data_IF_207623412770
#
_entry.id   IF_207623412770
#
_cell.length_a   1.000
_cell.length_b   1.000
_cell.length_c   1.000
_cell.angle_alpha   90.00
_cell.angle_beta   90.00
_cell.angle_gamma   90.00
#
_symmetry.space_group_name_H-M   'P 1'
#
loop_
_entity.id
_entity.type
_entity.pdbx_description
1 polymer ?
#
# COMPACT_ATOMS: atom_id res chain seq x y z
N UNK A 1 -16.12 -26.18 -16.18
CA UNK A 1 -17.16 -27.47 -15.75
C UNK A 1 -18.17 -26.94 -14.58
N UNK A 2 -17.39 -25.93 -13.62
CA UNK A 2 -18.35 -25.73 -12.48
C UNK A 2 -19.25 -24.38 -13.21
N UNK A 3 -18.97 -23.54 -14.59
CA UNK A 3 -20.07 -22.93 -15.25
C UNK A 3 -21.11 -23.57 -16.01
N UNK A 4 -20.87 -24.36 -16.18
CA UNK A 4 -21.77 -26.33 -16.56
C UNK A 4 -22.88 -26.42 -16.06
N UNK A 5 -22.81 -26.07 -14.62
CA UNK A 5 -23.57 -27.16 -13.91
C UNK A 5 -24.19 -26.01 -12.65
N UNK A 6 -24.53 -24.33 -13.14
CA UNK A 6 -25.34 -23.40 -12.52
C UNK A 6 -25.45 -23.81 -10.92
N UNK A 7 -24.06 -24.03 -10.51
CA UNK A 7 -23.91 -24.30 -8.66
C UNK A 7 -23.09 -23.22 -8.74
N UNK A 8 -23.92 -22.05 -7.74
CA UNK A 8 -23.44 -20.58 -6.83
C UNK A 8 -22.89 -21.12 -5.93
N UNK A 9 -22.82 -22.50 -5.26
CA UNK A 9 -21.89 -22.90 -4.35
C UNK A 9 -21.95 -24.68 -4.31
N UNK A 10 -20.64 -24.67 -4.03
CA UNK A 10 -20.39 -26.53 -3.71
C UNK A 10 -21.15 -26.44 -2.79
N UNK A 11 -21.47 -25.89 -1.19
CA UNK A 11 -21.98 -26.88 -0.44
C UNK A 11 -23.50 -27.11 -0.86
N UNK A 12 -23.99 -26.16 -1.89
CA UNK A 12 -25.46 -27.07 -2.22
C UNK A 12 -25.17 -28.06 -2.90
N UNK A 13 -23.86 -28.21 -3.54
CA UNK A 13 -23.56 -29.91 -4.94
C UNK A 13 -23.62 -30.79 -3.29
N UNK A 14 -23.11 -30.67 -2.22
CA UNK A 14 -23.37 -31.95 -1.20
C UNK A 14 -25.01 -32.16 -0.45
N UNK A 15 -25.43 -30.86 -0.67
CA UNK A 15 -27.00 -31.28 -0.29
C UNK A 15 -27.97 -31.78 -1.25
N UNK A 16 -27.42 -31.43 -2.81
CA UNK A 16 -28.30 -32.02 -3.65
C UNK A 16 -28.00 -33.35 -4.13
N UNK A 17 -26.59 -34.10 -3.61
CA UNK A 17 -26.29 -35.22 -4.20
C UNK A 17 -25.94 -36.00 -3.03
N UNK A 18 -26.53 -36.44 -2.43
CA UNK A 18 -26.16 -37.33 -0.97
C UNK A 18 -25.84 -38.66 -1.67
N UNK A 19 -26.00 -38.97 -2.64
CA UNK A 19 -25.35 -40.35 -3.32
C UNK A 19 -23.86 -40.50 -3.27
N UNK A 20 -23.30 -39.26 -3.38
CA UNK A 20 -21.92 -39.20 -3.40
C UNK A 20 -21.05 -39.16 -1.98
N UNK A 21 -21.90 -39.06 -0.80
CA UNK A 21 -21.40 -39.81 0.55
C UNK A 21 -21.11 -40.84 0.84
N UNK A 22 -21.73 -41.86 -0.30
CA UNK A 22 -21.64 -43.03 -0.57
C UNK A 22 -19.89 -44.52 -0.87
N UNK A 23 -18.91 -43.16 -0.94
CA UNK A 23 -18.18 -43.57 -2.22
C UNK A 23 -16.77 -43.00 -1.43
N UNK A 24 -16.45 -44.14 -0.22
CA UNK A 24 -14.94 -43.58 0.80
C UNK A 24 -13.84 -43.73 0.08
N UNK A 25 -13.66 -44.28 -0.89
CA UNK A 25 -12.13 -44.47 -1.68
C UNK A 25 -11.99 -42.86 -2.87
N UNK A 26 -12.96 -41.94 -2.62
CA UNK A 26 -13.15 -40.64 -3.12
C UNK A 26 -12.88 -39.51 -2.50
N UNK A 27 -13.38 -39.98 -1.58
CA UNK A 27 -13.70 -38.75 -0.35
C UNK A 27 -12.45 -37.95 -0.20
N UNK A 28 -11.54 -38.23 0.03
CA UNK A 28 -10.11 -37.77 -0.25
C UNK A 28 -9.78 -36.40 -1.33
N UNK A 29 -10.28 -37.62 -2.35
CA UNK A 29 -10.00 -36.71 -3.57
C UNK A 29 -11.08 -35.36 -3.65
N UNK A 30 -12.14 -35.84 -3.66
CA UNK A 30 -13.70 -34.63 -3.61
C UNK A 30 -13.10 -33.58 -2.57
N UNK A 31 -12.98 -34.15 -1.59
CA UNK A 31 -12.39 -32.58 -0.48
C UNK A 31 -11.27 -31.63 -0.62
N UNK A 32 -9.93 -32.44 -1.37
CA UNK A 32 -9.17 -31.80 -2.54
C UNK A 32 -9.69 -31.24 -3.54
N UNK A 33 -10.51 -31.55 -3.81
CA UNK A 33 -10.85 -30.47 -5.58
C UNK A 33 -12.02 -29.64 -4.69
N UNK A 34 -12.65 -29.79 -3.55
CA UNK A 34 -13.54 -29.03 -2.80
C UNK A 34 -12.55 -27.63 -2.17
N UNK A 35 -11.58 -28.18 -1.59
CA UNK A 35 -10.80 -27.12 -0.73
C UNK A 35 -9.94 -26.14 -2.08
N UNK A 36 -9.45 -26.95 -2.84
CA UNK A 36 -9.05 -26.14 -4.64
C UNK A 36 -10.11 -25.51 -5.06
N UNK A 37 -11.57 -26.25 -5.46
CA UNK A 37 -12.44 -25.00 -5.79
C UNK A 37 -12.58 -23.91 -5.00
N UNK A 38 -13.02 -23.97 -3.50
CA UNK A 38 -12.87 -22.68 -2.71
C UNK A 38 -12.13 -21.43 -2.58
N UNK A 39 -10.63 -22.32 -2.86
CA UNK A 39 -9.32 -21.55 -2.53
C UNK A 39 -9.43 -20.64 -4.19
N UNK A 40 -9.52 -21.00 -5.43
CA UNK A 40 -9.64 -20.82 -6.75
C UNK A 40 -10.80 -19.55 -6.65
N UNK A 41 -11.87 -20.15 -5.91
CA UNK A 41 -12.95 -19.34 -6.38
C UNK A 41 -12.91 -17.69 -5.44
N UNK A 42 -12.32 -18.10 -3.94
CA UNK A 42 -11.80 -17.17 -3.41
C UNK A 42 -10.70 -16.02 -3.87
N UNK A 43 -9.63 -16.27 -4.53
CA UNK A 43 -8.62 -15.76 -5.12
C UNK A 43 -8.94 -15.10 -6.60
N UNK A 44 -9.85 -15.88 -7.52
CA UNK A 44 -10.69 -15.45 -8.54
C UNK A 44 -11.71 -13.66 -7.84
N UNK A 45 -12.29 -13.94 -6.96
CA UNK A 45 -13.06 -13.05 -6.77
C UNK A 45 -11.98 -11.69 -5.92
N UNK A 46 -11.12 -12.19 -5.17
CA UNK A 46 -10.13 -10.94 -5.01
C UNK A 46 -9.40 -10.40 -5.71
N UNK A 47 -8.75 -11.50 -7.12
CA UNK A 47 -8.38 -10.77 -8.07
C UNK A 47 -9.28 -10.36 -8.98
N UNK A 48 -10.33 -10.67 -9.50
CA UNK A 48 -11.73 -9.87 -9.94
C UNK A 48 -11.96 -8.63 -9.54
N UNK A 49 -11.74 -7.98 -7.99
CA UNK A 49 -12.37 -7.10 -7.47
C UNK A 49 -11.05 -6.05 -7.62
N UNK A 50 -9.89 -6.40 -7.76
CA UNK A 50 -8.42 -5.68 -8.23
C UNK A 50 -8.00 -5.53 -9.95
N UNK A 51 -9.12 -6.01 -10.17
CA UNK A 51 -9.12 -6.12 -12.00
C UNK A 51 -8.17 -6.82 -12.57
N UNK A 52 -7.81 -8.26 -12.19
CA UNK A 52 -7.17 -8.88 -13.07
C UNK A 52 -6.17 -7.95 -14.11
N UNK A 53 -5.33 -7.12 -13.45
CA UNK A 53 -3.84 -6.11 -13.85
C UNK A 53 -2.98 -7.42 -14.54
N UNK A 54 -2.64 -7.10 -16.17
CA UNK A 54 -1.22 -6.79 -15.97
C UNK A 54 -0.33 -6.20 -16.02
N UNK A 55 -0.24 -5.19 -14.93
CA UNK A 55 0.13 -4.06 -14.93
C UNK A 55 0.05 -4.15 -13.03
N UNK A 56 0.66 -3.43 -12.45
CA UNK A 56 0.41 -3.16 -10.82
C UNK A 56 -0.29 -2.77 -10.40
N UNK A 57 -0.55 -2.82 -9.29
CA UNK A 57 -2.10 -2.41 -8.57
C UNK A 57 -1.75 -1.45 -7.53
N UNK A 58 -2.30 -0.20 -7.19
CA UNK A 58 -2.36 0.80 -5.92
C UNK A 58 -3.34 0.19 -5.21
N UNK A 59 -4.31 0.28 -4.47
CA UNK A 59 -5.21 0.04 -3.66
C UNK A 59 -5.09 1.16 -2.33
N UNK A 60 -5.89 2.49 -2.98
CA UNK A 60 -5.82 3.42 -1.97
C UNK A 60 -6.68 3.23 -0.47
N UNK A 61 -7.18 3.38 0.57
CA UNK A 61 -7.70 3.38 1.35
C UNK A 61 -7.44 4.42 2.68
N UNK A 62 -8.78 4.44 3.11
CA UNK A 62 -8.40 5.86 4.82
C UNK A 62 -7.66 4.42 5.48
N UNK A 63 -7.38 5.02 6.72
CA UNK A 63 -7.41 3.75 7.55
C UNK A 63 -8.48 3.48 8.40
N UNK A 64 -8.86 2.13 9.04
CA UNK A 64 -9.66 1.19 8.96
C UNK A 64 -10.54 0.67 8.10
N UNK A 65 -10.13 0.87 6.66
CA UNK A 65 -10.96 0.29 5.20
C UNK A 65 -10.72 -0.91 4.96
N UNK A 66 -10.01 -1.65 6.08
CA UNK A 66 -9.51 -2.86 5.97
C UNK A 66 -8.59 -3.34 5.07
N UNK A 67 -7.72 -2.46 4.55
CA UNK A 67 -6.38 -2.96 3.94
C UNK A 67 -5.39 -4.01 4.74
N UNK A 68 -5.03 -3.70 5.70
CA UNK A 68 -3.97 -5.02 6.24
C UNK A 68 -5.14 -6.02 6.45
N UNK A 69 -6.71 -6.56 6.39
CA UNK A 69 -7.15 -7.62 6.27
C UNK A 69 -7.37 -8.07 5.25
N UNK A 70 -7.18 -6.88 3.89
CA UNK A 70 -6.67 -7.67 2.57
C UNK A 70 -5.68 -8.18 2.49
N UNK A 71 -4.94 -7.51 2.95
CA UNK A 71 -3.40 -8.13 2.43
C UNK A 71 -3.06 -9.41 3.40
N UNK A 72 -3.73 -9.67 4.50
CA UNK A 72 -3.90 -10.92 5.44
C UNK A 72 -4.66 -11.77 4.64
N UNK A 73 -5.55 -11.64 4.36
CA UNK A 73 -6.47 -12.81 3.31
C UNK A 73 -6.17 -12.72 1.98
N UNK A 74 -5.30 -12.15 1.31
CA UNK A 74 -4.73 -12.62 0.23
C UNK A 74 -3.52 -13.18 0.65
N UNK A 75 -2.61 -12.93 1.50
CA UNK A 75 -1.33 -14.06 2.64
C UNK A 75 -1.94 -15.44 2.71
N UNK A 76 -3.22 -15.30 3.33
CA UNK A 76 -3.57 -17.18 3.88
C UNK A 76 -3.51 -18.03 2.19
N UNK A 77 -3.94 -17.01 1.02
CA UNK A 77 -4.42 -17.84 -0.06
C UNK A 77 -2.78 -18.43 -1.02
N UNK A 78 -1.83 -17.28 -0.99
CA UNK A 78 -0.47 -17.27 -1.73
C UNK A 78 0.62 -18.07 -0.79
N UNK A 79 -0.06 -18.64 0.61
CA UNK A 79 1.17 -19.70 1.31
C UNK A 79 0.65 -21.05 1.26
N UNK A 80 -0.40 -21.27 0.37
CA UNK A 80 -1.15 -22.69 0.21
C UNK A 80 0.04 -22.79 -1.19
N UNK A 81 0.10 -21.59 -2.05
CA UNK A 81 0.58 -22.12 -4.01
C UNK A 81 1.79 -21.80 -3.86
N UNK A 82 2.59 -20.96 -2.98
CA UNK A 82 4.56 -20.82 -3.28
C UNK A 82 4.41 -19.63 -4.62
N UNK A 83 2.79 -19.00 -4.81
CA UNK A 83 2.96 -18.19 -5.99
C UNK A 83 3.11 -16.77 -5.56
N UNK A 84 3.34 -16.13 -3.90
CA UNK A 84 3.35 -14.88 -3.97
C UNK A 84 3.87 -14.85 -2.16
N UNK A 85 4.26 -13.72 -1.82
CA UNK A 85 4.66 -12.87 -0.42
C UNK A 85 4.27 -11.46 -0.20
N UNK A 86 3.07 -11.54 0.92
CA UNK A 86 3.01 -10.39 1.50
C UNK A 86 4.25 -10.06 2.40
N UNK A 87 4.44 -8.40 2.05
CA UNK A 87 5.30 -7.68 3.04
C UNK A 87 4.12 -7.00 3.96
N UNK A 88 4.01 -7.11 5.12
CA UNK A 88 3.37 -6.27 6.09
C UNK A 88 3.89 -5.07 6.54
N UNK A 89 2.68 -4.32 6.89
CA UNK A 89 3.23 -2.84 7.56
C UNK A 89 3.75 -2.82 8.55
N UNK A 90 3.29 -4.01 9.81
CA UNK A 90 4.19 -3.69 10.70
C UNK A 90 4.90 -5.36 10.73
N UNK A 91 6.39 -4.80 11.41
CA UNK A 91 6.96 -6.12 11.62
C UNK A 91 8.20 -5.80 12.16
N UNK A 92 8.87 -6.65 13.10
CA UNK A 92 9.78 -6.14 13.97
C UNK A 92 11.67 -6.40 13.41
N UNK A 93 12.07 -6.13 13.01
CA UNK A 93 13.49 -6.09 12.51
C UNK A 93 14.36 -6.22 13.25
N UNK A 94 14.71 -7.50 14.02
CA UNK A 94 16.03 -7.42 14.51
C UNK A 94 16.97 -8.25 13.87
N UNK A 95 18.16 -8.10 13.39
CA UNK A 95 18.84 -8.93 12.86
C UNK A 95 19.85 -9.76 14.08
N UNK A 96 20.09 -10.84 13.66
CA UNK A 96 20.70 -12.37 14.08
C UNK A 96 22.17 -11.79 14.43
N UNK A 97 22.94 -12.48 15.68
CA UNK A 97 23.87 -12.63 15.83
C UNK A 97 23.82 -14.02 15.42
N UNK A 98 24.92 -14.45 14.15
CA UNK A 98 24.91 -15.59 14.13
C UNK A 98 26.12 -16.52 14.87
N UNK A 99 25.98 -17.62 15.27
CA UNK A 99 27.17 -18.02 15.79
C UNK A 99 27.64 -19.98 14.43
N UNK A 100 26.28 -19.93 13.68
CA UNK A 100 26.80 -20.95 12.59
C UNK A 100 25.63 -20.84 11.03
N UNK A 101 26.20 -20.83 10.49
CA UNK A 101 25.33 -20.41 9.07
C UNK A 101 24.48 -21.77 8.69
N UNK A 102 23.56 -21.77 8.68
CA UNK A 102 22.36 -23.06 8.39
C UNK A 102 22.59 -23.83 7.19
N UNK A 103 22.69 -24.68 6.30
CA UNK A 103 22.48 -25.21 5.21
C UNK A 103 21.80 -24.61 4.47
N UNK A 104 21.97 -24.30 3.22
CA UNK A 104 20.88 -23.35 2.30
C UNK A 104 19.28 -24.05 2.39
N UNK A 105 19.37 -25.31 2.25
CA UNK A 105 17.96 -26.26 2.27
C UNK A 105 17.30 -26.46 3.08
N UNK A 106 18.35 -26.18 5.03
CA UNK A 106 17.43 -26.01 6.20
C UNK A 106 16.92 -24.65 6.41
N UNK A 107 17.39 -23.31 5.59
CA UNK A 107 17.28 -22.54 5.38
C UNK A 107 16.23 -22.30 4.80
N UNK A 108 16.53 -22.99 3.40
CA UNK A 108 15.36 -22.29 2.34
C UNK A 108 13.39 -22.76 2.44
N UNK A 109 13.06 -23.91 3.35
CA UNK A 109 12.28 -24.75 4.26
C UNK A 109 11.72 -23.60 5.32
N UNK A 110 12.97 -23.40 6.26
CA UNK A 110 12.72 -22.32 7.27
C UNK A 110 11.66 -21.08 6.67
N UNK A 111 12.33 -20.73 5.60
CA UNK A 111 12.12 -19.49 5.27
C UNK A 111 10.90 -19.36 4.14
N UNK A 112 10.36 -20.44 3.62
CA UNK A 112 9.17 -20.80 2.96
C UNK A 112 8.31 -21.19 4.12
N UNK A 113 8.33 -22.24 4.95
CA UNK A 113 7.27 -22.69 5.90
C UNK A 113 7.09 -21.72 6.78
N UNK A 114 7.54 -20.62 7.32
CA UNK A 114 7.49 -19.62 8.38
C UNK A 114 6.07 -18.97 7.97
N UNK A 115 6.17 -17.98 6.67
CA UNK A 115 4.72 -17.69 6.40
C UNK A 115 3.37 -18.58 7.15
N UNK A 116 3.99 -19.99 6.67
CA UNK A 116 2.42 -20.87 7.07
C UNK A 116 2.49 -21.16 8.42
N UNK A 117 3.54 -20.92 9.12
CA UNK A 117 3.72 -21.16 10.64
C UNK A 117 3.22 -19.89 11.72
N UNK A 118 3.10 -18.57 10.69
CA UNK A 118 2.98 -17.76 11.56
C UNK A 118 1.48 -17.21 11.27
N UNK A 119 0.51 -18.02 10.31
CA UNK A 119 -0.82 -18.06 10.17
C UNK A 119 -1.82 -18.98 11.38
N UNK A 120 -0.74 -19.91 11.36
CA UNK A 120 -1.25 -21.25 11.96
C UNK A 120 -1.38 -20.93 13.61
N UNK A 121 -0.47 -20.01 14.17
CA UNK A 121 0.04 -19.55 14.97
C UNK A 121 -1.06 -18.27 15.50
N UNK A 122 -1.26 -17.79 14.49
CA UNK A 122 -2.59 -16.50 14.37
C UNK A 122 -3.78 -17.25 14.71
N UNK A 123 -4.00 -18.11 14.26
CA UNK A 123 -5.17 -19.03 14.63
C UNK A 123 -5.68 -19.66 16.35
N UNK A 124 -4.06 -20.24 16.71
CA UNK A 124 -4.17 -20.34 17.59
C UNK A 124 -4.38 -19.44 19.12
N UNK A 125 -3.50 -18.08 18.37
CA UNK A 125 -3.68 -16.90 19.64
C UNK A 125 -5.11 -16.15 19.67
N UNK A 126 -5.96 -16.25 18.12
CA UNK A 126 -7.35 -15.57 18.53
C UNK A 126 -7.90 -16.44 19.66
N UNK A 127 -7.62 -18.10 20.14
CA UNK A 127 -7.79 -18.59 21.03
C UNK A 127 -7.64 -18.27 22.47
N UNK A 128 -6.38 -17.66 22.40
CA UNK A 128 -5.20 -17.58 23.35
C UNK A 128 -5.89 -16.74 24.39
N UNK A 129 -5.65 -16.41 25.76
CA UNK A 129 -6.08 -15.69 26.42
C UNK A 129 -5.02 -14.14 26.26
N UNK A 130 -6.01 -12.64 26.09
CA UNK A 130 -5.19 -11.18 26.21
C UNK A 130 -3.75 -11.44 26.53
N UNK A 131 -3.67 -11.86 27.70
CA UNK A 131 -2.44 -11.61 29.01
C UNK A 131 -1.15 -12.24 28.31
N UNK A 132 -1.34 -13.13 27.58
CA UNK A 132 0.34 -13.53 26.54
C UNK A 132 0.49 -12.97 25.28
N UNK A 133 -0.42 -11.86 25.04
CA UNK A 133 0.04 -10.99 23.65
C UNK A 133 0.87 -10.32 23.27
N UNK A 134 1.53 -9.62 24.29
CA UNK A 134 2.78 -9.03 23.56
C UNK A 134 3.96 -9.64 23.66
N UNK A 135 4.64 -10.62 24.00
CA UNK A 135 5.44 -11.42 23.92
C UNK A 135 5.56 -12.26 22.92
N UNK A 136 4.29 -12.89 22.93
CA UNK A 136 4.22 -13.89 21.58
C UNK A 136 4.61 -13.01 20.24
N UNK A 137 4.17 -12.00 19.82
CA UNK A 137 3.75 -10.76 18.68
C UNK A 137 5.40 -10.90 18.11
N UNK A 138 6.28 -10.32 19.73
CA UNK A 138 7.75 -9.98 19.26
C UNK A 138 8.65 -10.69 19.03
N UNK A 139 8.22 -12.10 19.58
CA UNK A 139 8.64 -13.32 19.04
C UNK A 139 8.86 -13.77 17.62
N UNK A 140 7.25 -13.62 17.50
CA UNK A 140 7.06 -13.71 15.86
C UNK A 140 7.20 -12.97 14.96
N UNK A 141 7.30 -11.56 15.26
CA UNK A 141 7.97 -10.54 14.00
C UNK A 141 8.93 -10.45 14.46
N UNK A 142 10.01 -10.72 14.98
CA UNK A 142 11.40 -10.72 15.59
C UNK A 142 12.37 -11.99 14.80
N UNK A 143 11.64 -12.64 14.20
CA UNK A 143 12.33 -13.93 13.41
C UNK A 143 12.35 -13.88 11.64
N UNK A 144 11.47 -13.05 11.59
CA UNK A 144 11.39 -12.89 9.75
C UNK A 144 12.54 -12.35 9.33
N UNK A 145 13.13 -11.33 9.76
CA UNK A 145 14.47 -10.91 9.81
C UNK A 145 15.38 -12.14 9.43
N UNK A 146 15.62 -12.62 10.84
CA UNK A 146 16.62 -13.83 11.07
C UNK A 146 16.24 -14.63 10.35
N UNK A 147 15.52 -15.49 9.51
CA UNK A 147 14.95 -16.18 8.62
C UNK A 147 15.35 -15.75 7.32
N UNK A 148 15.11 -14.15 6.12
CA UNK A 148 15.28 -14.25 5.64
C UNK A 148 16.70 -14.19 5.32
N UNK A 149 17.62 -13.40 6.64
CA UNK A 149 18.85 -13.65 6.49
C UNK A 149 19.68 -14.96 6.53
N UNK A 150 19.49 -15.93 7.02
CA UNK A 150 20.04 -16.90 7.22
C UNK A 150 19.97 -17.75 5.50
N UNK A 151 18.82 -17.40 5.13
CA UNK A 151 18.52 -17.90 3.74
C UNK A 151 19.22 -16.95 2.65
N UNK A 152 19.56 -15.90 2.82
CA UNK A 152 20.16 -15.06 2.02
C UNK A 152 22.13 -15.59 2.13
N UNK A 153 22.14 -15.72 3.21
CA UNK A 153 23.88 -16.34 3.70
C UNK A 153 23.81 -17.86 2.91
N UNK A 154 22.61 -18.62 3.13
CA UNK A 154 22.95 -20.23 2.43
C UNK A 154 22.59 -20.23 1.12
N UNK A 155 22.09 -19.37 0.37
CA UNK A 155 22.35 -18.93 -0.73
C UNK A 155 23.78 -19.03 -0.87
N UNK A 156 24.10 -18.08 -0.71
CA UNK A 156 25.48 -17.29 -1.31
C UNK A 156 26.54 -18.72 -0.55
N UNK A 157 26.52 -19.21 0.33
CA UNK A 157 27.62 -20.67 0.62
C UNK A 157 27.46 -21.33 -0.47
N UNK A 158 26.11 -21.94 -0.50
CA UNK A 158 25.63 -23.01 -1.45
C UNK A 158 25.84 -22.83 -2.70
N UNK A 159 26.20 -21.32 -3.44
CA UNK A 159 26.87 -21.13 -4.31
C UNK A 159 28.23 -20.73 -4.81
N UNK A 160 29.11 -20.36 -3.83
CA UNK A 160 30.25 -20.82 -3.67
C UNK A 160 30.67 -21.87 -3.75
N UNK A 161 30.13 -22.72 -2.85
CA UNK A 161 30.65 -23.92 -2.69
C UNK A 161 30.35 -24.73 -4.06
N UNK A 162 29.14 -24.62 -5.01
CA UNK A 162 29.47 -25.08 -6.35
C UNK A 162 30.15 -24.62 -7.04
N UNK A 163 30.56 -22.91 -7.10
CA UNK A 163 31.26 -22.43 -8.07
C UNK A 163 32.97 -23.15 -7.34
N UNK A 164 33.59 -23.33 -6.61
CA UNK A 164 34.50 -23.97 -6.00
C UNK A 164 34.72 -25.44 -6.75
N UNK A 165 33.56 -25.99 -6.48
CA UNK A 165 33.67 -27.38 -7.59
C UNK A 165 33.97 -27.79 -8.76
N UNK A 166 33.09 -26.54 -9.17
CA UNK A 166 33.07 -26.55 -11.11
C UNK A 166 34.57 -25.79 -11.70
N UNK A 167 35.07 -25.01 -11.00
CA UNK A 167 36.69 -24.75 -11.13
C UNK A 167 37.56 -25.14 -10.78
N UNK A 168 37.44 -25.99 -9.49
CA UNK A 168 38.05 -27.30 -9.62
C UNK A 168 37.77 -28.60 -10.64
N UNK A 169 36.77 -28.64 -11.51
CA UNK A 169 36.63 -29.53 -12.22
C UNK A 169 37.37 -29.20 -13.79
N UNK A 170 38.08 -27.87 -13.62
CA UNK A 170 38.76 -27.34 -14.66
C UNK A 170 37.67 -26.30 -15.91
N UNK A 171 36.40 -26.45 -15.31
CA UNK A 171 35.22 -25.86 -16.37
C UNK A 171 35.73 -23.95 -16.19
N UNK A 172 35.73 -23.52 -17.91
CA UNK A 172 35.23 -22.04 -18.13
C UNK A 172 34.10 -21.74 -17.44
N UNK A 173 33.82 -20.79 -15.95
CA UNK A 173 32.90 -20.28 -15.25
C UNK A 173 32.95 -18.85 -15.30
N UNK A 174 31.85 -18.10 -15.48
CA UNK A 174 31.55 -16.56 -15.64
C UNK A 174 30.91 -16.57 -14.24
N UNK A 175 31.81 -15.58 -13.47
CA UNK A 175 31.10 -14.97 -11.87
C UNK A 175 29.36 -14.57 -12.13
N UNK A 176 28.82 -14.43 -13.41
CA UNK A 176 27.92 -14.04 -12.88
C UNK A 176 26.47 -15.19 -12.56
N UNK A 177 27.43 -16.37 -13.41
CA UNK A 177 26.73 -17.74 -12.87
C UNK A 177 26.53 -18.25 -11.67
N UNK A 178 27.42 -17.25 -10.43
CA UNK A 178 27.20 -17.78 -9.09
C UNK A 178 27.34 -16.97 -8.26
N UNK A 179 26.37 -15.37 -8.45
CA UNK A 179 25.65 -14.24 -7.94
C UNK A 179 24.97 -15.02 -7.12
N UNK A 180 24.70 -14.57 -5.67
CA UNK A 180 23.97 -14.62 -4.91
C UNK A 180 23.12 -13.78 -4.68
N UNK A 181 21.79 -13.99 -4.39
CA UNK A 181 20.55 -13.20 -3.96
C UNK A 181 20.85 -11.80 -3.13
N UNK A 182 21.96 -12.69 -1.58
CA UNK A 182 22.47 -11.77 -0.88
C UNK A 182 23.28 -10.14 -2.17
N UNK A 183 24.03 -10.86 -3.04
CA UNK A 183 25.07 -9.72 -3.55
C UNK A 183 23.99 -8.84 -4.47
N UNK A 184 22.60 -9.09 -5.09
CA UNK A 184 21.83 -8.37 -5.39
C UNK A 184 21.06 -7.44 -4.22
N UNK A 185 21.14 -7.82 -3.19
CA UNK A 185 20.96 -7.01 -2.22
C UNK A 185 21.43 -6.25 -1.86
N UNK A 186 22.60 -6.50 -2.11
CA UNK A 186 23.63 -5.66 -1.15
C UNK A 186 23.85 -4.25 -2.37
N UNK A 187 23.68 -4.78 -3.59
CA UNK A 187 23.84 -4.09 -4.63
C UNK A 187 22.68 -2.84 -4.48
N UNK A 188 21.48 -3.25 -4.60
CA UNK A 188 20.29 -2.49 -4.54
C UNK A 188 20.69 -1.51 -3.83
N UNK A 189 21.16 -2.13 -2.09
CA UNK A 189 20.90 -1.82 -0.89
C UNK A 189 22.14 -0.34 -0.80
N UNK A 190 23.40 -0.31 -1.71
CA UNK A 190 24.50 0.32 -1.63
C UNK A 190 23.73 1.67 -2.58
N UNK A 191 23.14 1.34 -3.51
CA UNK A 191 22.97 2.43 -4.35
C UNK A 191 21.78 2.88 -4.19
N UNK A 192 20.69 2.84 -3.03
CA UNK A 192 20.30 3.87 -2.02
C UNK A 192 20.19 4.21 -1.08
N UNK A 193 21.95 3.60 -0.72
CA UNK A 193 22.13 4.67 0.67
C UNK A 193 23.38 4.74 0.25
N UNK A 194 23.57 6.19 -0.39
CA UNK A 194 24.98 6.64 -0.99
C UNK A 194 26.09 6.62 0.36
N UNK A 195 25.53 7.00 1.26
CA UNK A 195 27.16 7.30 2.45
C UNK A 195 27.56 5.92 2.65
N UNK A 196 26.95 5.03 2.54
CA UNK A 196 27.24 3.56 3.43
C UNK A 196 27.34 2.52 2.85
N UNK A 197 28.27 1.56 2.81
CA UNK A 197 28.23 0.17 2.15
C UNK A 197 28.31 -0.98 2.71
N UNK A 198 26.96 -1.53 2.51
CA UNK A 198 26.76 -3.20 3.09
C UNK A 198 27.43 -3.99 2.41
N UNK A 199 28.28 -4.96 3.24
CA UNK A 199 29.22 -5.62 2.55
C UNK A 199 29.19 -6.71 3.57
N UNK A 200 29.46 -8.24 2.78
CA UNK A 200 29.63 -9.41 3.86
C UNK A 200 30.96 -9.75 4.17
N UNK A 201 31.22 -9.75 5.06
CA UNK A 201 33.12 -10.06 5.59
C UNK A 201 33.40 -11.84 5.48
N UNK A 202 34.45 -12.41 4.68
CA UNK A 202 34.87 -13.79 4.78
C UNK A 202 34.27 -14.99 6.22
N UNK A 203 34.08 -14.26 7.10
CA UNK A 203 32.99 -14.86 8.46
C UNK A 203 31.36 -14.86 8.24
N UNK A 204 31.08 -14.34 7.10
CA UNK A 204 29.72 -14.33 6.39
C UNK A 204 29.12 -13.71 7.38
N UNK A 205 29.48 -12.74 7.96
CA UNK A 205 28.82 -11.40 8.72
C UNK A 205 28.32 -10.70 7.71
N UNK A 206 27.58 -10.29 7.92
CA UNK A 206 26.97 -8.75 7.37
C UNK A 206 27.63 -7.35 8.44
N UNK A 207 28.31 -6.43 8.13
CA UNK A 207 28.65 -5.29 8.40
C UNK A 207 27.98 -3.87 7.54
N UNK A 208 28.27 -2.63 7.89
CA UNK A 208 28.24 -1.46 7.15
C UNK A 208 29.68 -0.60 7.27
N UNK A 209 29.81 -0.12 6.37
CA UNK A 209 31.11 0.36 5.87
C UNK A 209 30.34 1.88 5.57
N UNK A 210 31.18 2.74 6.86
CA UNK A 210 30.77 4.47 6.71
C UNK A 210 32.30 5.11 7.05
N UNK A 211 32.86 6.02 5.82
CA UNK A 211 33.90 6.33 5.95
C UNK A 211 35.14 5.28 6.12
N UNK A 212 36.07 5.54 7.21
CA UNK A 212 37.17 4.72 7.52
C UNK A 212 36.57 3.53 8.59
N UNK A 213 35.19 3.43 9.56
CA UNK A 213 34.80 2.29 10.33
C UNK A 213 33.53 1.72 9.74
N UNK A 214 33.59 0.73 9.95
CA UNK A 214 32.99 -0.34 10.14
C UNK A 214 32.33 -0.90 11.30
N UNK A 215 30.60 -0.85 11.26
CA UNK A 215 30.15 -1.70 12.03
C UNK A 215 29.09 -2.94 11.69
N UNK A 216 28.75 -3.66 12.60
CA UNK A 216 28.07 -4.86 12.03
C UNK A 216 26.58 -4.64 12.16
N UNK A 217 25.63 -5.21 10.92
CA UNK A 217 24.51 -4.82 10.30
C UNK A 217 23.63 -5.10 11.24
N UNK A 218 23.25 -5.36 12.58
CA UNK A 218 22.51 -5.51 13.53
C UNK A 218 22.71 -3.43 14.47
N UNK A 219 23.63 -2.86 14.22
CA UNK A 219 23.21 -1.81 14.48
C UNK A 219 22.93 -0.79 14.00
N UNK A 220 22.34 -1.29 12.59
CA UNK A 220 21.69 -0.70 11.58
C UNK A 220 20.45 0.10 12.01
N UNK A 221 20.05 1.67 11.82
CA UNK A 221 18.69 2.45 11.76
C UNK A 221 17.82 1.22 11.27
N UNK A 222 16.45 1.70 11.99
CA UNK A 222 15.06 1.19 11.30
C UNK A 222 14.91 1.16 9.64
N UNK A 223 15.19 2.36 9.51
CA UNK A 223 14.80 2.39 7.43
C UNK A 223 15.99 1.60 7.25
N UNK A 224 17.32 1.88 7.36
CA UNK A 224 18.33 0.64 6.59
C UNK A 224 17.89 -1.07 6.74
N UNK A 225 17.75 -1.01 8.77
CA UNK A 225 16.68 -3.15 8.02
C UNK A 225 15.17 -3.22 7.68
N UNK A 226 14.95 -1.67 7.37
CA UNK A 226 13.56 -1.57 6.21
C UNK A 226 14.13 -1.95 5.19
N UNK A 227 14.72 -1.33 4.63
CA UNK A 227 15.49 -0.93 3.16
C UNK A 227 15.77 -2.91 2.72
N UNK A 228 16.93 -3.27 3.37
CA UNK A 228 17.09 -4.62 3.60
C UNK A 228 16.51 -5.55 3.90
N UNK A 229 15.05 -5.34 4.40
CA UNK A 229 14.18 -6.92 4.55
C UNK A 229 13.36 -6.50 3.24
N UNK A 230 12.85 -5.23 2.96
CA UNK A 230 12.34 -5.05 1.98
C UNK A 230 12.76 -5.82 0.48
N UNK A 231 14.01 -4.99 0.59
CA UNK A 231 15.22 -5.43 -0.49
C UNK A 231 15.61 -7.28 -0.72
N UNK A 232 15.72 -8.04 0.17
CA UNK A 232 16.05 -9.10 0.36
C UNK A 232 14.36 -9.85 -0.06
N UNK A 233 13.42 -9.61 0.50
CA UNK A 233 11.84 -10.50 0.32
C UNK A 233 11.41 -10.41 -0.81
N UNK A 234 11.37 -9.01 -1.59
CA UNK A 234 11.16 -9.31 -3.07
C UNK A 234 12.22 -10.04 -3.93
N UNK A 235 13.41 -9.91 -3.60
CA UNK A 235 14.28 -10.93 -4.53
C UNK A 235 14.69 -11.91 -4.27
N UNK A 236 13.99 -12.64 -3.05
CA UNK A 236 14.12 -14.05 -2.69
C UNK A 236 12.53 -14.62 -3.17
N UNK A 237 11.91 -13.34 -3.98
CA UNK A 237 10.68 -13.94 -4.24
C UNK A 237 10.43 -15.37 -5.34
N UNK A 238 9.76 -16.46 -5.49
CA UNK A 238 9.49 -17.03 -6.66
C UNK A 238 9.67 -16.34 -7.98
N UNK A 239 10.38 -16.76 -9.37
CA UNK A 239 9.40 -16.37 -10.38
C UNK A 239 7.95 -16.18 -10.98
N UNK A 240 7.70 -14.81 -11.59
CA UNK A 240 6.30 -14.39 -11.53
C UNK A 240 5.50 -14.57 -10.58
N UNK A 241 5.40 -14.40 -9.15
CA UNK A 241 5.51 -13.94 -8.06
C UNK A 241 4.54 -12.93 -7.98
N UNK A 242 2.89 -12.82 -7.29
CA UNK A 242 2.08 -11.96 -6.60
C UNK A 242 3.36 -11.37 -5.52
N UNK A 243 3.20 -10.10 -5.36
CA UNK A 243 3.97 -9.66 -4.33
C UNK A 243 2.96 -8.03 -3.67
N UNK A 244 2.78 -8.77 -2.32
CA UNK A 244 1.82 -7.21 -1.77
C UNK A 244 2.67 -6.75 -0.86
N UNK A 245 2.49 -5.81 -0.90
CA UNK A 245 3.07 -4.99 0.08
C UNK A 245 1.77 -3.86 0.97
N UNK A 246 1.76 -3.77 2.29
CA UNK A 246 0.97 -3.18 3.09
C UNK A 246 1.82 -1.81 3.69
N UNK A 247 1.25 -0.63 3.30
CA UNK A 247 1.97 0.56 3.81
C UNK A 247 3.19 0.50 3.88
N UNK A 248 3.65 0.66 1.98
CA UNK A 248 4.61 0.86 1.36
C UNK A 248 5.97 1.57 1.77
N UNK A 249 5.50 3.21 2.15
CA UNK A 249 5.85 4.06 2.47
C UNK A 249 6.07 4.48 3.90
N UNK A 250 6.06 3.34 4.83
CA UNK A 250 5.58 3.40 6.29
C UNK A 250 7.91 2.86 6.51
N UNK A 251 8.28 4.04 7.62
CA UNK A 251 9.81 3.76 7.67
C UNK A 251 10.54 4.25 7.02
N UNK A 252 10.32 4.65 5.74
CA UNK A 252 11.26 5.06 4.26
C UNK A 252 10.93 6.89 4.31
N UNK A 253 12.20 7.41 3.96
CA UNK A 253 11.54 8.52 3.70
C UNK A 253 11.57 9.06 2.10
N UNK A 254 10.84 9.59 1.94
CA UNK A 254 10.18 10.20 0.88
C UNK A 254 11.42 10.19 -0.51
N UNK A 255 12.41 10.46 -0.21
CA UNK A 255 13.88 10.81 -1.06
C UNK A 255 13.94 9.03 -1.92
N UNK A 256 13.90 8.37 -1.21
CA UNK A 256 14.69 6.99 -0.81
C UNK A 256 12.96 5.82 -1.67
N UNK A 257 12.19 6.50 -1.12
CA UNK A 257 10.97 5.50 -1.07
C UNK A 257 10.28 5.25 -2.66
N UNK A 258 10.68 6.17 -3.52
CA UNK A 258 10.53 6.20 -5.24
C UNK A 258 11.32 5.33 -5.98
N UNK A 259 12.42 5.45 -5.51
CA UNK A 259 14.03 4.76 -5.73
C UNK A 259 14.29 3.32 -5.77
N UNK A 260 13.63 3.37 -4.54
CA UNK A 260 13.22 2.12 -3.88
C UNK A 260 12.25 0.93 -4.48
N UNK A 261 11.18 1.67 -4.73
CA UNK A 261 10.42 0.73 -5.81
C UNK A 261 10.46 0.33 -7.13
N UNK A 262 10.69 1.48 -7.77
CA UNK A 262 11.62 1.83 -9.46
C UNK A 262 12.35 0.47 -9.36
N UNK A 263 13.39 0.30 -8.53
CA UNK A 263 14.39 -0.28 -8.38
C UNK A 263 14.18 -1.99 -8.33
N UNK A 264 13.03 -2.17 -7.55
CA UNK A 264 12.65 -3.33 -7.18
C UNK A 264 11.75 -3.71 -8.61
N UNK A 265 10.52 -2.95 -8.89
CA UNK A 265 9.87 -3.58 -10.02
C UNK A 265 10.55 -3.71 -11.40
N UNK A 266 11.61 -2.99 -11.65
CA UNK A 266 12.67 -3.38 -12.50
C UNK A 266 13.52 -4.52 -12.59
N UNK A 267 14.13 -4.77 -11.32
CA UNK A 267 14.99 -6.20 -10.75
C UNK A 267 13.67 -7.12 -10.87
N UNK A 268 12.27 -7.33 -11.06
CA UNK A 268 11.25 -8.16 -11.03
C UNK A 268 9.90 -7.63 -12.00
N UNK A 269 10.74 -7.42 -12.47
CA UNK A 269 9.38 -7.28 -14.04
C UNK A 269 8.77 -8.49 -14.10
N UNK A 270 9.18 -9.51 -13.63
CA UNK A 270 8.63 -10.83 -13.69
C UNK A 270 6.92 -10.90 -12.79
N UNK A 271 7.30 -10.29 -11.74
CA UNK A 271 6.59 -10.05 -10.34
C UNK A 271 5.28 -8.94 -11.03
N UNK A 272 3.92 -9.76 -10.29
CA UNK A 272 3.16 -8.10 -10.05
C UNK A 272 2.77 -7.96 -8.80
N UNK A 273 3.27 -6.42 -8.72
CA UNK A 273 3.56 -5.38 -7.52
C UNK A 273 1.80 -5.16 -7.12
N UNK A 274 1.05 -5.44 -5.87
CA UNK A 274 -0.26 -4.76 -5.19
C UNK A 274 0.33 -4.24 -4.20
N UNK A 275 0.65 -2.28 -4.18
CA UNK A 275 0.54 -1.47 -2.68
C UNK A 275 -0.70 -1.41 -2.50
N UNK A 276 -0.76 -1.57 -1.38
CA UNK A 276 -2.16 -1.12 0.02
C UNK A 276 -1.30 0.09 0.47
N UNK A 277 -2.03 1.45 0.37
CA UNK A 277 -1.40 2.74 0.56
C UNK A 277 -2.59 3.17 1.19
N UNK A 278 -2.00 4.61 2.12
CA UNK A 278 -3.13 5.53 2.64
C UNK A 278 -2.29 6.99 1.98
N UNK A 279 -1.16 6.64 1.28
CA UNK A 279 -0.64 7.67 0.77
C UNK A 279 -0.70 7.95 -0.63
N UNK A 280 -1.32 9.27 -0.76
CA UNK A 280 -1.76 9.97 -2.23
C UNK A 280 -0.98 9.70 -2.78
N UNK A 281 0.39 10.75 -2.85
CA UNK A 281 1.43 11.00 -3.65
C UNK A 281 2.57 9.72 -3.68
N UNK A 282 2.44 8.73 -2.88
CA UNK A 282 2.92 7.76 -2.77
C UNK A 282 2.26 6.89 -4.15
N UNK A 283 1.17 6.79 -4.39
CA UNK A 283 0.53 6.04 -5.03
C UNK A 283 0.27 6.60 -6.75
N UNK A 284 0.27 8.01 -6.52
CA UNK A 284 0.38 9.31 -7.81
C UNK A 284 1.36 8.83 -8.30
N UNK A 285 3.10 8.36 -8.05
CA UNK A 285 3.75 7.82 -8.16
C UNK A 285 4.36 6.37 -9.04
N UNK A 286 3.52 5.60 -8.89
CA UNK A 286 3.42 4.53 -9.24
C UNK A 286 2.73 4.41 -10.96
N UNK A 287 3.45 3.72 -11.18
CA UNK A 287 3.09 3.03 -13.01
C UNK A 287 2.08 2.04 -12.64
N UNK A 288 0.59 2.00 -12.19
CA UNK A 288 0.00 1.17 -11.23
C UNK A 288 -1.52 1.30 -11.85
N UNK A 289 -2.31 0.06 -12.07
CA UNK A 289 -4.00 0.65 -11.77
C UNK A 289 -4.12 0.79 -10.98
N UNK A 290 -4.93 2.48 -10.37
CA UNK A 290 -5.55 2.36 -9.15
C UNK A 290 -6.58 2.42 -9.01
N UNK A 291 -6.79 1.75 -8.02
CA UNK A 291 -8.13 1.26 -7.29
C UNK A 291 -8.29 1.63 -5.75
N UNK A 292 -9.44 2.42 -5.37
CA UNK A 292 -10.01 2.90 -3.82
C UNK A 292 -10.61 1.40 -3.24
N UNK A 293 -10.01 1.23 -1.79
CA UNK A 293 -10.92 0.66 -1.10
C UNK A 293 -11.61 1.15 -0.04
N UNK A 294 -12.73 1.50 -0.14
CA UNK A 294 -13.75 1.96 0.36
C UNK A 294 -13.97 1.55 1.82
N UNK A 295 -14.50 0.12 1.90
CA UNK A 295 -14.53 -0.34 2.85
C UNK A 295 -14.39 -1.92 3.25
N UNK A 296 -14.47 -2.33 4.24
CA UNK A 296 -14.68 -4.25 4.38
C UNK A 296 -15.96 -3.84 5.36
N UNK A 297 -16.38 -5.20 5.15
CA UNK A 297 -17.43 -5.85 5.61
C UNK A 297 -17.22 -7.48 5.97
N UNK A 298 -16.69 -7.63 7.29
CA UNK A 298 -16.45 -8.49 8.53
C UNK A 298 -17.83 -9.76 8.78
N UNK A 299 -18.70 -9.17 8.00
CA UNK A 299 -20.12 -10.15 7.83
C UNK A 299 -20.14 -11.57 7.83
N UNK A 300 -21.09 -12.53 7.46
CA UNK A 300 -20.65 -13.94 7.05
C UNK A 300 -19.92 -14.54 5.83
N UNK A 301 -19.91 -13.41 4.97
CA UNK A 301 -18.93 -13.15 3.57
C UNK A 301 -18.16 -12.15 3.84
N UNK A 302 -16.88 -12.32 4.22
CA UNK A 302 -15.62 -10.98 4.16
C UNK A 302 -15.77 -10.37 2.48
N UNK A 303 -16.38 -9.50 2.66
CA UNK A 303 -16.54 -8.47 1.61
C UNK A 303 -15.28 -6.94 1.36
N UNK A 304 -15.02 -6.91 0.40
CA UNK A 304 -14.47 -5.50 -0.14
C UNK A 304 -15.37 -5.09 -0.86
N UNK A 305 -15.62 -3.51 -0.40
CA UNK A 305 -15.59 -2.50 -1.26
C UNK A 305 -14.88 -2.10 -2.42
N UNK A 306 -14.21 -2.34 -3.52
CA UNK A 306 -13.13 -1.44 -4.10
C UNK A 306 -13.62 -1.34 -5.86
N UNK A 307 -13.29 -0.29 -5.72
CA UNK A 307 -13.70 0.67 -7.13
C UNK A 307 -12.54 0.90 -7.79
N UNK A 308 -12.13 1.12 -9.85
CA UNK A 308 -10.85 1.48 -10.00
C UNK A 308 -11.24 3.06 -10.01
N UNK A 309 -10.43 3.64 -9.86
CA UNK A 309 -10.30 5.25 -9.70
C UNK A 309 -10.08 5.87 -11.02
N UNK A 310 -11.16 6.06 -11.63
CA UNK A 310 -11.65 6.51 -13.24
C UNK A 310 -12.30 7.75 -12.72
N UNK A 311 -11.14 9.09 -13.87
CA UNK A 311 -11.85 10.12 -14.06
C UNK A 311 -11.72 10.70 -15.37
N UNK A 312 -12.30 11.04 -16.15
CA UNK A 312 -11.87 11.98 -17.18
C UNK A 312 -11.65 13.37 -17.14
N UNK A 313 -12.92 14.05 -16.07
CA UNK A 313 -13.20 15.77 -15.19
C UNK A 313 -12.18 15.86 -14.27
N UNK A 314 -11.62 15.20 -13.38
CA UNK A 314 -11.11 15.63 -12.42
C UNK A 314 -9.53 14.73 -12.50
N UNK A 315 -8.11 15.31 -12.51
CA UNK A 315 -7.29 15.29 -12.07
C UNK A 315 -7.01 13.95 -10.73
N UNK A 316 -6.30 12.83 -11.41
CA UNK A 316 -6.65 11.59 -10.73
C UNK A 316 -5.64 11.84 -9.57
N UNK A 317 -4.57 12.54 -9.34
CA UNK A 317 -4.05 12.51 -7.79
C UNK A 317 -4.86 13.76 -7.02
N UNK A 318 -5.76 14.93 -7.23
CA UNK A 318 -6.46 15.16 -6.67
C UNK A 318 -7.78 14.60 -5.89
N UNK A 319 -8.55 13.96 -7.18
CA UNK A 319 -9.40 12.76 -7.10
C UNK A 319 -9.54 12.25 -5.57
N UNK A 320 -8.00 11.47 -5.62
CA UNK A 320 -7.97 10.32 -4.76
C UNK A 320 -7.45 11.32 -3.34
N UNK A 321 -7.11 12.49 -3.39
CA UNK A 321 -6.87 13.25 -2.08
C UNK A 321 -8.78 13.51 -1.35
N UNK A 322 -9.44 13.42 -2.52
CA UNK A 322 -10.94 14.03 -2.22
C UNK A 322 -11.40 12.23 -1.54
N UNK A 323 -11.51 11.56 -2.31
CA UNK A 323 -12.27 10.39 -1.92
C UNK A 323 -11.85 9.93 -0.38
N UNK A 324 -10.74 10.34 -0.09
CA UNK A 324 -10.44 9.66 1.52
C UNK A 324 -11.00 11.02 2.40
N UNK A 325 -11.78 11.97 1.96
CA UNK A 325 -12.24 13.04 2.55
C UNK A 325 -13.22 12.29 3.53
N UNK A 326 -13.83 12.96 4.90
CA UNK A 326 -15.09 12.86 5.40
C UNK A 326 -15.67 14.01 5.35
N UNK A 327 -14.82 15.13 5.68
CA UNK A 327 -15.11 16.39 5.67
C UNK A 327 -15.63 16.92 4.23
N UNK A 328 -17.15 17.42 4.57
CA UNK A 328 -17.54 18.80 2.89
C UNK A 328 -16.13 18.94 2.18
N UNK A 329 -15.94 19.56 1.08
CA UNK A 329 -15.36 19.43 -0.01
C UNK A 329 -15.33 20.77 -0.81
N UNK A 330 -14.64 22.21 -0.32
CA UNK A 330 -14.61 23.10 -0.95
C UNK A 330 -13.73 23.41 -1.90
N UNK A 331 -13.77 23.66 -3.35
CA UNK A 331 -13.42 24.13 -4.03
C UNK A 331 -13.17 25.94 -4.08
N UNK A 332 -12.00 26.44 -4.26
CA UNK A 332 -12.55 27.66 -4.15
C UNK A 332 -11.26 27.94 -5.56
N UNK A 333 -10.94 28.92 -6.01
CA UNK A 333 -10.19 29.66 -6.44
C UNK A 333 -8.70 30.16 -6.19
N UNK A 334 -7.30 29.69 -6.56
CA UNK A 334 -6.61 29.94 -6.34
C UNK A 334 -5.35 29.12 -6.48
N UNK A 335 -4.28 29.06 -5.94
CA UNK A 335 -2.47 28.09 -5.41
C UNK A 335 -3.19 27.35 -4.38
N UNK A 336 -2.01 26.12 -3.96
CA UNK A 336 -1.50 25.75 -2.88
C UNK A 336 -1.09 26.74 -2.03
N UNK A 337 -1.49 27.45 -0.71
CA UNK A 337 -0.59 28.39 -0.03
C UNK A 337 -1.26 29.26 -0.68
N UNK A 338 -2.14 29.97 -1.03
CA UNK A 338 -2.77 31.70 -1.46
C UNK A 338 -3.60 31.66 -0.11
N UNK A 339 -3.64 32.92 -0.05
CA UNK A 339 -4.46 33.71 1.04
C UNK A 339 -5.75 33.37 1.05
N UNK A 340 -6.22 32.92 0.37
CA UNK A 340 -7.93 32.11 -0.29
C UNK A 340 -7.63 30.81 0.67
N UNK A 341 -6.39 30.20 0.76
CA UNK A 341 -6.87 29.19 1.70
C UNK A 341 -6.81 29.64 2.78
N UNK A 342 -6.21 30.17 3.57
CA UNK A 342 -5.81 30.43 5.07
C UNK A 342 -7.42 30.94 5.08
N UNK A 343 -7.78 31.93 4.48
CA UNK A 343 -8.77 32.31 5.03
C UNK A 343 -10.28 31.92 5.08
N UNK A 344 -10.44 30.64 3.88
CA UNK A 344 -10.94 29.76 4.26
C UNK A 344 -11.45 28.82 4.68
N UNK A 345 -9.94 28.22 4.96
CA UNK A 345 -9.72 27.37 6.27
C UNK A 345 -10.22 27.90 8.04
N UNK A 346 -10.22 28.98 8.26
CA UNK A 346 -10.31 29.48 9.24
C UNK A 346 -12.10 29.83 9.38
N UNK A 347 -12.99 30.50 7.81
CA UNK A 347 -14.39 30.46 8.35
C UNK A 347 -14.84 29.43 7.85
N UNK A 348 -14.23 28.18 7.21
CA UNK A 348 -15.24 26.92 6.81
C UNK A 348 -14.32 25.94 7.60
N UNK A 349 -14.17 25.66 8.89
CA UNK A 349 -13.62 24.51 9.48
C UNK A 349 -14.11 23.19 9.23
N UNK A 350 -15.11 22.66 8.94
CA UNK A 350 -15.89 21.84 8.82
C UNK A 350 -15.33 20.96 7.32
N UNK A 351 -15.09 22.08 6.61
CA UNK A 351 -14.37 21.71 5.09
C UNK A 351 -12.94 21.16 4.89
N UNK A 352 -12.48 20.73 4.02
CA UNK A 352 -11.93 20.61 3.09
C UNK A 352 -11.57 21.56 1.89
N UNK A 353 -10.47 22.67 2.23
CA UNK A 353 -10.58 23.24 1.42
C UNK A 353 -9.58 23.05 0.60
N UNK A 354 -9.96 23.09 -1.20
CA UNK A 354 -8.99 22.38 -1.99
C UNK A 354 -8.90 23.86 -2.91
N UNK A 355 -7.78 24.22 -3.41
CA UNK A 355 -7.75 25.95 -4.24
C UNK A 355 -7.09 24.94 -5.61
N UNK A 356 -8.14 25.86 -6.52
CA UNK A 356 -7.85 24.90 -7.89
C UNK A 356 -7.90 26.10 -9.14
N UNK A 357 -7.07 25.73 -10.26
CA UNK A 357 -6.35 27.18 -10.71
C UNK A 357 -7.28 28.25 -11.30
N UNK A 358 -8.44 28.00 -11.59
CA UNK A 358 -9.49 28.64 -12.19
C UNK A 358 -10.52 28.30 -11.62
N UNK A 359 -11.58 29.47 -12.02
CA UNK A 359 -12.81 29.63 -11.99
C UNK A 359 -13.98 28.04 -13.02
N UNK A 360 -13.47 28.09 -13.81
CA UNK A 360 -14.37 26.90 -14.76
C UNK A 360 -13.52 25.18 -14.02
N UNK A 361 -12.13 25.31 -13.62
CA UNK A 361 -11.98 24.18 -12.49
C UNK A 361 -12.44 24.21 -11.23
N UNK A 362 -13.48 25.21 -10.56
CA UNK A 362 -13.80 24.48 -9.60
C UNK A 362 -15.42 24.42 -10.18
N UNK A 363 -16.03 25.10 -10.75
CA UNK A 363 -17.38 24.55 -11.57
C UNK A 363 -17.47 22.89 -12.33
N UNK A 364 -16.39 22.63 -12.56
CA UNK A 364 -15.90 21.55 -13.38
C UNK A 364 -15.95 20.16 -12.37
N UNK A 365 -14.64 20.53 -11.38
CA UNK A 365 -15.14 19.45 -10.65
C UNK A 365 -15.86 19.49 -9.27
N UNK A 366 -16.83 20.77 -8.98
CA UNK A 366 -17.54 20.11 -8.14
C UNK A 366 -18.50 19.57 -8.85
N UNK A 367 -18.91 19.88 -9.72
CA UNK A 367 -19.73 19.36 -11.05
C UNK A 367 -19.33 17.16 -11.22
N UNK A 368 -18.26 17.29 -11.56
CA UNK A 368 -17.67 15.99 -11.80
C UNK A 368 -17.42 15.27 -10.39
N UNK A 369 -17.14 15.82 -9.29
CA UNK A 369 -17.20 14.86 -7.91
C UNK A 369 -18.47 14.59 -7.51
N UNK A 370 -19.68 16.00 -7.61
CA UNK A 370 -21.00 15.25 -7.18
C UNK A 370 -22.03 14.24 -8.13
N UNK A 371 -21.26 13.96 -9.24
CA UNK A 371 -21.54 13.22 -9.98
C UNK A 371 -21.06 11.66 -9.49
N UNK A 372 -20.13 11.09 -8.67
CA UNK A 372 -19.76 10.23 -7.89
C UNK A 372 -20.36 9.64 -7.13
N UNK A 373 -21.01 8.56 -7.61
CA UNK A 373 -21.89 7.95 -6.40
C UNK A 373 -21.65 7.41 -5.07
N UNK A 374 -20.50 6.78 -5.52
CA UNK A 374 -19.57 6.24 -3.85
C UNK A 374 -18.97 7.37 -3.17
N UNK A 375 -19.38 8.64 -3.56
CA UNK A 375 -18.51 9.47 -2.10
C UNK A 375 -19.45 9.52 -0.77
N UNK A 376 -18.54 9.54 0.21
CA UNK A 376 -18.79 9.64 1.54
C UNK A 376 -18.96 11.47 1.71
N UNK A 377 -18.73 12.83 1.00
CA UNK A 377 -19.13 13.84 1.23
C UNK A 377 -19.48 14.76 0.10
N UNK A 378 -19.91 15.51 0.33
CA UNK A 378 -20.41 16.55 -1.03
C UNK A 378 -19.31 17.52 -1.18
N UNK A 379 -19.16 18.14 -2.32
CA UNK A 379 -18.22 19.24 -3.14
C UNK A 379 -19.11 20.12 -2.82
N UNK A 380 -19.10 21.41 -2.75
CA UNK A 380 -19.21 22.82 -2.94
C UNK A 380 -18.29 23.59 -3.85
N UNK A 381 -18.39 24.90 -4.73
CA UNK A 381 -17.68 25.59 -5.24
C UNK A 381 -18.06 26.81 -4.70
N UNK A 382 -16.88 27.68 -4.57
CA UNK A 382 -17.38 28.78 -4.17
C UNK A 382 -15.76 29.65 -4.73
N UNK A 383 -16.67 30.64 -6.07
CA UNK A 383 -16.06 31.63 -7.08
C UNK A 383 -15.92 32.90 -7.21
N UNK A 384 -15.32 33.92 -7.81
CA UNK A 384 -15.40 35.25 -7.31
C UNK A 384 -16.65 35.51 -8.49
N UNK A 385 -17.48 36.62 -8.04
CA UNK A 385 -18.79 36.80 -9.04
C UNK A 385 -18.40 37.45 -10.65
N UNK A 386 -17.10 38.17 -9.86
CA UNK A 386 -17.10 38.60 -11.43
C UNK A 386 -18.39 39.48 -12.30
N UNK A 387 -18.44 39.41 -13.53
CA UNK A 387 -19.84 40.17 -13.90
C UNK A 387 -20.74 39.32 -14.10
N UNK A 388 -21.33 38.02 -13.88
CA UNK A 388 -22.01 37.30 -13.56
C UNK A 388 -23.16 38.27 -13.18
N UNK A 389 -24.17 37.75 -13.92
CA UNK A 389 -25.64 37.94 -13.98
C UNK A 389 -26.81 37.10 -12.67
N UNK A 390 -27.65 37.70 -12.02
CA UNK A 390 -28.05 36.71 -11.16
C UNK A 390 -29.24 35.31 -11.38
N UNK A 391 -29.20 34.96 -13.13
CA UNK A 391 -29.79 33.86 -13.41
C UNK A 391 -28.62 32.73 -13.35
N UNK A 392 -27.45 33.48 -14.06
CA UNK A 392 -26.09 32.63 -14.25
C UNK A 392 -25.71 32.06 -12.84
N UNK A 393 -25.74 33.05 -11.51
CA UNK A 393 -25.50 32.34 -10.26
C UNK A 393 -26.50 31.30 -9.68
N UNK A 394 -27.77 32.12 -9.98
CA UNK A 394 -28.81 31.09 -9.43
C UNK A 394 -28.76 29.16 -10.24
N UNK A 395 -28.31 29.75 -11.82
CA UNK A 395 -28.21 28.53 -12.50
C UNK A 395 -27.00 27.15 -11.29
N UNK A 396 -25.98 28.41 -11.33
CA UNK A 396 -24.80 27.57 -10.63
C UNK A 396 -24.86 27.04 -8.74
N UNK A 397 -25.77 27.40 -8.18
CA UNK A 397 -26.43 27.44 -6.81
C UNK A 397 -26.90 25.95 -7.10
N UNK A 398 -27.54 25.44 -8.28
CA UNK A 398 -28.18 24.59 -8.01
C UNK A 398 -27.15 23.58 -8.36
N UNK A 399 -25.89 23.46 -8.85
CA UNK A 399 -25.03 22.66 -9.09
C UNK A 399 -23.88 22.68 -7.66
N UNK A 400 -24.28 23.03 -6.48
CA UNK A 400 -23.88 23.35 -5.54
C UNK A 400 -22.63 24.50 -5.67
N UNK A 401 -22.46 25.37 -6.51
CA UNK A 401 -21.08 26.40 -6.59
C UNK A 401 -22.10 27.91 -6.18
N UNK A 402 -21.18 28.10 -6.11
CA UNK A 402 -21.60 29.90 -4.92
C UNK A 402 -20.62 30.65 -5.34
N UNK A 403 -20.96 32.03 -5.28
CA UNK A 403 -20.19 33.19 -4.80
C UNK A 403 -20.63 34.20 -4.08
N UNK A 404 -19.38 35.03 -4.09
CA UNK A 404 -19.38 36.49 -2.89
C UNK A 404 -20.67 37.05 -3.37
N UNK A 405 -20.94 37.93 -2.42
CA UNK A 405 -21.83 39.29 -3.00
C UNK A 405 -21.14 40.13 -3.28
N UNK A 406 -19.42 40.36 -3.67
CA UNK A 406 -18.48 41.03 -3.97
C UNK A 406 -18.06 40.36 -5.27
N UNK A 407 -17.21 41.34 -5.60
CA UNK A 407 -16.41 40.75 -7.19
C UNK A 407 -15.57 39.86 -7.15
N UNK A 408 -14.56 40.46 -5.66
CA UNK A 408 -12.99 39.47 -5.40
C UNK A 408 -13.15 38.99 -4.02
N UNK A 409 -12.86 37.98 -4.04
CA UNK A 409 -12.40 37.82 -2.04
C UNK A 409 -11.80 39.00 -1.45
N UNK A 410 -10.75 39.58 -1.84
CA UNK A 410 -10.38 40.86 -1.55
C UNK A 410 -11.18 42.09 -0.83
N UNK A 411 -12.16 42.11 -1.45
CA UNK A 411 -13.11 43.04 -1.18
C UNK A 411 -14.20 42.67 -0.02
N UNK A 412 -14.38 41.67 0.42
CA UNK A 412 -14.74 41.13 1.47
C UNK A 412 -14.37 42.18 2.57
N UNK A 413 -12.87 42.55 2.48
CA UNK A 413 -12.45 43.58 4.04
C UNK A 413 -13.13 44.60 3.85
N UNK A 414 -13.39 45.17 2.71
CA UNK A 414 -13.72 46.27 2.41
C UNK A 414 -15.43 46.58 2.95
N UNK A 415 -16.02 45.47 3.13
CA UNK A 415 -17.58 45.34 3.69
C UNK A 415 -17.38 45.86 5.15
N UNK A 416 -18.68 47.38 5.28
CA UNK A 416 -18.49 47.95 6.53
C UNK A 416 -18.99 46.94 7.81
N UNK A 417 -19.28 46.15 7.89
CA UNK A 417 -19.36 44.76 8.86
C UNK A 417 -17.98 44.47 9.23
N UNK A 418 -17.22 44.36 8.56
CA UNK A 418 -15.88 43.93 8.22
C UNK A 418 -15.00 44.82 8.88
N UNK A 419 -14.83 45.83 8.69
CA UNK A 419 -14.13 47.11 9.14
C UNK A 419 -14.71 47.30 10.20
N UNK A 420 -15.68 47.55 10.67
CA UNK A 420 -16.04 47.62 12.38
C UNK A 420 -15.96 46.56 12.87
N UNK A 421 -16.44 45.26 12.81
CA UNK A 421 -15.57 44.37 13.61
C UNK A 421 -14.45 44.79 13.76
N UNK A 422 -13.09 44.30 12.88
CA UNK A 422 -11.98 44.84 13.11
C UNK A 422 -11.72 46.22 13.78
N UNK A 423 -12.37 47.12 13.66
CA UNK A 423 -12.18 48.11 14.43
C UNK A 423 -12.21 48.13 15.80
N UNK A 424 -13.41 47.18 16.66
CA UNK A 424 -13.74 46.93 17.66
C UNK A 424 -12.44 45.36 18.23
N UNK A 425 -12.17 45.15 17.25
CA UNK A 425 -11.27 44.32 17.36
C UNK A 425 -9.74 44.42 18.09
N UNK A 426 -9.40 45.78 17.34
CA UNK A 426 -8.58 46.60 17.25
C UNK A 426 -8.64 47.78 18.50
N UNK A 427 -9.58 48.07 19.14
CA UNK A 427 -10.04 48.57 20.30
C UNK A 427 -9.62 50.21 19.45
N UNK A 428 -10.15 50.54 18.19
CA UNK A 428 -10.06 51.95 18.03
C UNK A 428 -10.89 52.22 16.46
N UNK A 429 -11.87 53.51 16.88
CA UNK A 429 -12.86 54.28 16.23
C UNK A 429 -13.04 54.72 14.71
N UNK A 430 -12.90 53.84 14.21
CA UNK A 430 -12.80 54.22 12.69
C UNK A 430 -14.51 54.91 12.37
N UNK A 431 -14.31 56.19 11.16
CA UNK A 431 -15.35 57.02 10.76
C UNK A 431 -15.38 56.02 9.19
N UNK A 432 -16.64 55.22 8.87
CA UNK A 432 -16.61 54.69 7.72
C UNK A 432 -16.96 55.26 6.78
N UNK A 433 -17.78 56.63 6.74
CA UNK A 433 -17.66 57.58 6.09
C UNK A 433 -16.65 58.32 5.07
N UNK A 434 -15.08 58.03 5.79
CA UNK A 434 -14.24 58.64 5.51
C UNK A 434 -13.09 57.38 4.71
#
# INVERSE_FOLDING_TARGET
ILNSLQIDRLSDFRYTHPQLHSVEPYHSLLDRIFTHSVFLDKTYYLLKSIGFAKSNVVLIGANGSGKTTFANSIREQLEATDNGIVIPAQKLLVFPTYTVIPSHKNASVHFYQRQKEVLDDKKTFDAAKPDDFPYELSKKYGSELMTLTSYLLGDRSARFSRYCTTVNEGDVVKKSDFRSILDDVMEVWNNLIEHRTLYCDDSFNLHIKYDDKSYPAYKMSDGEREIFYVVGRVLSAKESSLIVIDEPELHLHKAILNKLWDTLENKRNDCLFVYLTHDVDFASTRNAKRCWLKSYNAGVFEHWDIEPVISDEIPEALLMRLLGSRKKILFCEGKDGSLDRSIFEAIFPDFTITPVATCKDVINYTRAFNKIKTKYAEAYGLIDRDFRDGAQLEKLETENVFSYDVSEVENLFLLEDFINGFAVFKNEEINVDE
#
